data_IF_027701930146
#
_entry.id   IF_027701930146
#
_cell.length_a   1.000
_cell.length_b   1.000
_cell.length_c   1.000
_cell.angle_alpha   90.00
_cell.angle_beta   90.00
_cell.angle_gamma   90.00
#
_symmetry.space_group_name_H-M   'P 1'
#
loop_
_entity.id
_entity.type
_entity.pdbx_description
1 polymer ?
#
# COMPACT_ATOMS: atom_id res chain seq x y z
N UNK A 1 -4.86 1.44 -17.99
CA UNK A 1 -4.99 0.09 -17.22
C UNK A 1 -3.68 0.31 -16.43
N UNK A 2 -4.26 0.68 -15.60
CA UNK A 2 -3.61 0.72 -13.64
C UNK A 2 -3.21 -0.58 -13.16
N UNK A 3 -2.21 -1.35 -13.45
CA UNK A 3 -2.45 -2.70 -12.31
C UNK A 3 -1.46 -2.05 -11.13
N UNK A 4 -2.00 -2.42 -10.19
CA UNK A 4 -1.33 -2.25 -8.53
C UNK A 4 -1.10 -3.85 -8.61
N UNK A 5 0.51 -3.74 -8.13
CA UNK A 5 0.95 -5.04 -7.14
C UNK A 5 1.23 -4.96 -5.87
N UNK A 6 0.82 -5.69 -4.87
CA UNK A 6 1.21 -5.83 -3.47
C UNK A 6 2.41 -6.88 -3.68
N UNK A 7 3.77 -6.05 -3.26
CA UNK A 7 4.78 -6.75 -2.66
C UNK A 7 4.48 -7.78 -1.60
N UNK A 8 4.99 -9.23 -2.02
CA UNK A 8 4.65 -10.18 -1.28
C UNK A 8 6.08 -10.67 -0.28
N UNK A 9 7.09 -10.54 -1.09
CA UNK A 9 8.18 -10.77 -0.32
C UNK A 9 9.52 -9.86 -1.27
N UNK A 10 10.84 -9.79 -0.47
CA UNK A 10 11.86 -9.32 -1.19
C UNK A 10 12.85 -9.99 -0.48
N UNK A 11 13.89 -10.53 -1.58
CA UNK A 11 14.99 -11.56 -1.11
C UNK A 11 15.75 -11.20 -1.84
N UNK A 12 17.54 -11.24 -1.34
CA UNK A 12 18.13 -10.98 -1.77
C UNK A 12 18.32 -12.38 -3.15
N UNK A 13 18.86 -12.49 -4.29
CA UNK A 13 19.36 -13.42 -4.85
C UNK A 13 20.32 -13.92 -4.57
N UNK A 14 20.34 -15.18 -4.56
CA UNK A 14 21.85 -16.28 -3.68
C UNK A 14 22.93 -15.98 -4.53
N UNK A 15 22.59 -15.93 -6.05
CA UNK A 15 23.63 -15.69 -7.05
C UNK A 15 24.39 -14.50 -7.20
N UNK A 16 23.68 -13.43 -6.64
CA UNK A 16 24.51 -11.69 -6.69
C UNK A 16 24.03 -11.27 -5.61
N UNK A 17 24.81 -10.81 -4.74
CA UNK A 17 24.31 -9.97 -3.53
C UNK A 17 23.91 -8.25 -4.01
N UNK A 18 24.54 -8.08 -5.26
CA UNK A 18 23.46 -6.60 -5.64
C UNK A 18 22.13 -7.07 -6.82
N UNK A 19 21.58 -7.88 -6.89
CA UNK A 19 20.54 -8.48 -6.93
C UNK A 19 19.52 -8.74 -6.15
N UNK A 20 18.36 -8.30 -6.42
CA UNK A 20 16.97 -8.61 -5.35
C UNK A 20 16.13 -9.46 -6.13
N UNK A 21 15.34 -10.25 -5.83
CA UNK A 21 13.97 -10.89 -6.00
C UNK A 21 12.74 -10.44 -5.21
N UNK A 22 11.87 -9.92 -6.04
CA UNK A 22 10.35 -9.69 -5.71
C UNK A 22 9.55 -10.29 -6.19
N UNK A 23 8.91 -10.94 -4.92
CA UNK A 23 8.05 -12.08 -5.44
C UNK A 23 6.24 -10.71 -5.01
N UNK A 24 5.78 -10.53 -6.28
CA UNK A 24 4.58 -9.69 -6.92
C UNK A 24 3.43 -10.45 -6.84
N UNK A 25 2.47 -10.00 -6.00
CA UNK A 25 0.73 -10.26 -6.20
C UNK A 25 0.02 -9.35 -7.19
N UNK A 26 -0.41 -9.59 -7.98
CA UNK A 26 -1.38 -8.66 -8.88
C UNK A 26 -2.39 -8.75 -7.84
N UNK A 27 -2.97 -7.42 -7.64
CA UNK A 27 -3.94 -6.53 -6.71
C UNK A 27 -4.94 -6.69 -7.99
N UNK A 28 -6.04 -7.59 -7.94
CA UNK A 28 -7.11 -7.51 -8.08
C UNK A 28 -7.32 -5.57 -7.86
N UNK A 29 -8.09 -4.98 -8.75
CA UNK A 29 -8.57 -3.63 -8.69
C UNK A 29 -9.88 -4.10 -7.71
N UNK A 30 -10.49 -4.67 -7.85
CA UNK A 30 -11.54 -5.30 -6.86
C UNK A 30 -11.25 -5.88 -5.33
N UNK A 31 -9.76 -6.91 -5.60
CA UNK A 31 -9.46 -7.28 -4.22
C UNK A 31 -9.32 -7.13 -3.04
N UNK A 32 -10.20 -8.19 -2.21
CA UNK A 32 -10.85 -8.31 -0.75
C UNK A 32 -9.80 -7.17 -0.01
N UNK A 33 -8.71 -7.46 -0.07
CA UNK A 33 -7.47 -6.86 0.28
C UNK A 33 -7.59 -5.15 0.31
N UNK A 34 -7.62 -4.81 -1.03
CA UNK A 34 -7.53 -3.26 -1.33
C UNK A 34 -8.45 -2.90 -1.13
N UNK A 35 -9.82 -3.03 -1.10
CA UNK A 35 -11.22 -2.54 -0.83
C UNK A 35 -10.98 -2.28 0.83
N UNK A 36 -10.60 -3.53 1.93
CA UNK A 36 -10.47 -3.33 2.93
C UNK A 36 -9.83 -2.35 3.04
N UNK A 37 -8.38 -2.12 3.01
CA UNK A 37 -7.39 -1.10 3.64
C UNK A 37 -8.22 -0.01 2.71
N UNK A 38 -9.20 0.44 1.84
CA UNK A 38 -9.23 1.56 1.31
C UNK A 38 -10.70 1.70 2.15
N UNK A 39 -11.49 0.85 2.51
CA UNK A 39 -12.37 1.30 3.54
C UNK A 39 -11.98 2.05 5.29
N UNK A 40 -10.89 0.80 5.42
CA UNK A 40 -10.33 1.26 6.76
C UNK A 40 -9.69 2.64 7.28
N UNK A 41 -9.46 3.11 5.79
CA UNK A 41 -8.81 4.50 5.48
C UNK A 41 -9.68 5.45 5.74
N UNK A 42 -10.93 5.16 4.87
CA UNK A 42 -11.80 6.07 5.00
C UNK A 42 -13.01 6.24 5.92
N UNK A 43 -13.33 5.21 6.87
CA UNK A 43 -13.26 5.38 8.17
C UNK A 43 -12.77 6.08 9.13
N UNK A 44 -11.28 6.26 9.33
CA UNK A 44 -10.24 6.72 10.27
C UNK A 44 -10.42 8.17 9.45
N UNK A 45 -10.85 8.35 8.46
CA UNK A 45 -10.02 9.89 7.76
C UNK A 45 -11.90 10.53 7.41
N UNK A 46 -12.92 9.88 7.87
CA UNK A 46 -14.60 10.45 7.84
C UNK A 46 -14.74 11.19 8.80
N UNK A 47 -14.35 12.30 7.75
CA UNK A 47 -14.79 14.02 7.89
C UNK A 47 -15.16 14.05 6.15
N UNK A 48 -15.85 15.62 6.40
CA UNK A 48 -16.21 15.91 4.96
C UNK A 48 -15.16 17.05 4.81
N UNK A 49 -14.93 17.36 3.25
CA UNK A 49 -13.91 18.25 2.39
C UNK A 49 -12.27 18.16 2.65
N UNK A 50 -11.88 19.26 2.62
CA UNK A 50 -10.66 19.77 3.21
C UNK A 50 -9.92 19.51 3.74
N UNK A 51 -10.48 18.87 5.37
CA UNK A 51 -10.19 18.44 6.32
C UNK A 51 -9.85 17.11 6.26
N UNK A 52 -10.43 16.41 5.68
CA UNK A 52 -10.77 14.82 5.20
C UNK A 52 -9.20 14.82 4.54
N UNK A 53 -8.94 15.75 3.60
CA UNK A 53 -7.64 15.16 2.32
C UNK A 53 -6.88 15.44 3.81
N UNK A 54 -6.75 16.71 4.31
CA UNK A 54 -5.43 16.91 5.27
C UNK A 54 -5.29 16.03 6.17
N UNK A 55 -6.15 14.98 6.57
CA UNK A 55 -5.92 13.81 7.70
C UNK A 55 -5.64 12.53 7.42
N UNK A 56 -5.47 12.47 6.12
CA UNK A 56 -5.16 11.70 4.66
C UNK A 56 -3.77 11.79 4.93
N UNK A 57 -3.17 12.94 4.50
CA UNK A 57 -1.96 13.21 3.69
C UNK A 57 -1.20 13.10 5.53
N UNK A 58 -1.41 13.71 6.29
CA UNK A 58 -0.62 13.49 7.52
C UNK A 58 -0.78 12.45 7.80
N UNK A 59 -1.87 11.23 7.72
CA UNK A 59 -1.39 10.28 8.39
C UNK A 59 -0.99 9.02 7.46
N UNK A 60 -1.11 9.51 6.18
CA UNK A 60 0.05 8.48 5.15
C UNK A 60 1.41 9.17 5.53
N UNK A 61 1.99 10.64 5.69
CA UNK A 61 2.90 10.88 6.45
C UNK A 61 3.56 10.13 7.45
N UNK A 62 2.74 9.81 7.87
CA UNK A 62 2.83 9.25 9.69
C UNK A 62 3.03 7.56 9.31
N UNK A 63 3.10 7.17 8.39
CA UNK A 63 2.78 5.38 8.01
C UNK A 63 4.14 4.90 8.13
N UNK A 64 4.33 4.68 9.43
CA UNK A 64 5.84 4.48 9.38
C UNK A 64 6.02 2.73 9.35
N UNK A 65 5.40 2.06 8.57
CA UNK A 65 5.53 0.80 7.69
C UNK A 65 6.09 1.07 6.12
N UNK A 66 7.24 1.05 6.09
CA UNK A 66 7.86 0.68 5.24
C UNK A 66 9.16 0.29 5.64
N UNK A 67 8.83 -1.21 6.76
CA UNK A 67 10.11 -2.01 7.30
C UNK A 67 9.41 -2.75 7.30
#
# INVERSE_FOLDING_TARGET
MHTVFHVIDIKQAADDSHRWEVDLSITDENGPQLATLIESIRKQTACTGWYQMSQLLFRLGHFQQAE
#
